data_IF_068615245678
#
_entry.id   IF_068615245678
#
_cell.length_a   1.000
_cell.length_b   1.000
_cell.length_c   1.000
_cell.angle_alpha   90.00
_cell.angle_beta   90.00
_cell.angle_gamma   90.00
#
_symmetry.space_group_name_H-M   'P 1'
#
loop_
_entity.id
_entity.type
_entity.pdbx_description
1 polymer ?
#
# COMPACT_ATOMS: atom_id res chain seq x y z
N UNK A 1 13.32 1.23 -23.95
CA UNK A 1 11.92 1.79 -23.32
C UNK A 1 12.08 2.16 -21.96
N UNK A 2 11.31 3.28 -21.97
CA UNK A 2 11.40 3.71 -20.34
C UNK A 2 10.29 3.69 -20.05
N UNK A 3 10.57 3.06 -18.42
CA UNK A 3 9.49 3.03 -17.61
C UNK A 3 9.37 4.18 -16.22
N UNK A 4 8.08 4.22 -16.64
CA UNK A 4 8.11 5.73 -16.07
C UNK A 4 7.17 5.43 -14.73
N UNK A 5 7.88 6.35 -13.79
CA UNK A 5 7.28 6.48 -12.48
C UNK A 5 5.42 6.25 -12.21
N UNK A 6 5.07 6.72 -12.88
CA UNK A 6 3.20 6.24 -13.51
C UNK A 6 3.08 4.76 -13.50
N UNK A 7 3.86 4.57 -14.44
CA UNK A 7 3.26 3.12 -14.37
C UNK A 7 4.09 1.87 -13.57
N UNK A 8 4.93 2.46 -12.39
CA UNK A 8 5.22 1.80 -11.50
C UNK A 8 4.00 1.87 -10.30
N UNK A 9 3.58 3.37 -10.12
CA UNK A 9 2.74 3.85 -9.13
C UNK A 9 1.15 2.99 -9.78
N UNK A 10 0.96 2.96 -10.66
CA UNK A 10 -0.27 2.58 -11.69
C UNK A 10 -0.46 0.69 -10.81
N UNK A 11 0.44 -0.05 -11.54
CA UNK A 11 0.93 -1.14 -10.77
C UNK A 11 0.69 -1.69 -9.61
N UNK A 12 1.55 -0.58 -8.82
CA UNK A 12 1.23 -1.18 -7.39
C UNK A 12 -0.16 -1.27 -6.56
N UNK A 13 -1.07 0.09 -6.97
CA UNK A 13 -1.80 0.67 -6.77
C UNK A 13 -3.05 -0.24 -7.51
N UNK A 14 -3.28 -1.00 -8.14
CA UNK A 14 -3.94 -2.00 -9.05
C UNK A 14 -3.70 -3.43 -8.12
N UNK A 15 -2.64 -3.78 -7.85
CA UNK A 15 -2.53 -5.17 -6.91
C UNK A 15 -2.73 -5.06 -5.62
N UNK A 16 -2.48 -3.58 -4.85
CA UNK A 16 -3.29 -3.72 -3.40
C UNK A 16 -4.79 -3.47 -3.48
N UNK A 17 -4.82 -2.78 -4.41
CA UNK A 17 -6.78 -3.34 -4.57
C UNK A 17 -7.17 -4.04 -4.42
N UNK A 18 -6.91 -4.86 -5.21
CA UNK A 18 -7.06 -6.38 -5.75
C UNK A 18 -6.78 -6.97 -4.29
N UNK A 19 -5.19 -7.02 -3.47
CA UNK A 19 -5.01 -7.72 -2.03
C UNK A 19 -6.22 -7.00 -0.86
N UNK A 20 -6.49 -6.74 -1.15
CA UNK A 20 -7.39 -5.49 0.06
C UNK A 20 -8.68 -6.50 -0.17
N UNK A 21 -9.38 -6.46 -1.39
CA UNK A 21 -10.36 -6.87 -1.85
C UNK A 21 -10.36 -8.44 -1.28
N UNK A 22 -9.27 -8.88 -1.27
CA UNK A 22 -8.88 -10.65 -1.04
C UNK A 22 -9.12 -11.01 0.25
N UNK A 23 -9.43 -9.95 1.65
CA UNK A 23 -9.28 -9.85 2.72
C UNK A 23 -10.19 -9.99 3.02
N UNK A 24 -11.69 -9.50 2.49
CA UNK A 24 -12.68 -9.94 2.53
C UNK A 24 -13.60 -10.74 2.51
N UNK A 25 -14.38 -11.48 3.27
CA UNK A 25 -14.94 -12.30 3.25
C UNK A 25 -16.46 -12.46 3.13
N UNK A 26 -17.69 -12.87 2.64
CA UNK A 26 -19.07 -12.96 3.40
C UNK A 26 -19.22 -12.95 4.61
N UNK A 27 -18.13 -13.96 5.31
CA UNK A 27 -18.71 -13.88 6.56
C UNK A 27 -18.30 -12.89 7.45
N UNK A 28 -17.88 -11.97 6.89
CA UNK A 28 -17.21 -10.46 7.64
C UNK A 28 -18.45 -9.55 8.15
N UNK A 29 -19.34 -9.49 7.40
CA UNK A 29 -20.50 -8.81 8.03
C UNK A 29 -20.40 -7.39 7.21
N UNK A 30 -19.30 -7.44 6.23
CA UNK A 30 -19.17 -5.84 5.19
C UNK A 30 -20.12 -5.86 4.11
N UNK A 31 -20.56 -4.79 3.93
CA UNK A 31 -20.94 -4.02 2.74
C UNK A 31 -20.35 -4.37 1.23
N UNK A 32 -20.74 -3.95 0.40
CA UNK A 32 -19.73 -3.84 -0.72
C UNK A 32 -18.91 -2.33 -0.64
N UNK A 33 -20.18 -1.49 -0.07
CA UNK A 33 -19.80 -0.10 -0.16
C UNK A 33 -18.71 0.14 0.85
N UNK A 34 -18.59 -0.07 2.04
CA UNK A 34 -17.55 -0.33 3.03
C UNK A 34 -16.68 -0.83 2.51
N UNK A 35 -16.55 -1.87 1.93
CA UNK A 35 -15.08 -2.21 1.14
C UNK A 35 -14.64 -1.19 0.03
N UNK A 36 -15.76 -0.62 -0.30
CA UNK A 36 -15.18 0.57 -1.12
C UNK A 36 -14.26 1.89 -0.50
N UNK A 37 -15.19 2.30 0.19
CA UNK A 37 -14.76 3.32 1.16
C UNK A 37 -13.76 2.90 1.96
N UNK A 38 -13.28 2.06 2.61
CA UNK A 38 -11.92 1.24 2.77
C UNK A 38 -10.84 1.15 1.86
N UNK A 39 -11.08 0.50 1.19
CA UNK A 39 -10.51 0.46 -0.28
C UNK A 39 -9.79 2.03 -0.50
N UNK A 40 -11.22 2.93 -0.91
CA UNK A 40 -10.99 4.32 -1.75
C UNK A 40 -9.23 5.10 -0.33
N UNK A 41 -9.66 5.16 1.09
CA UNK A 41 -8.90 5.69 2.28
C UNK A 41 -7.32 4.26 2.27
N UNK A 42 -7.47 3.15 1.77
CA UNK A 42 -6.00 2.42 1.44
C UNK A 42 -5.28 3.36 0.32
N UNK A 43 -6.36 3.47 -0.82
CA UNK A 43 -5.44 4.01 -1.86
C UNK A 43 -5.12 5.32 -1.75
N UNK A 44 -5.95 6.38 -0.91
CA UNK A 44 -4.85 7.97 0.05
C UNK A 44 -3.44 7.33 0.21
N UNK A 45 -3.99 6.27 1.31
CA UNK A 45 -2.65 5.88 2.24
C UNK A 45 -1.47 5.75 0.94
N UNK A 46 -1.48 4.85 0.13
CA UNK A 46 -0.60 4.61 -1.20
C UNK A 46 -0.30 5.43 -1.80
N UNK A 47 -1.22 6.78 -1.78
CA UNK A 47 -0.41 7.87 -2.76
C UNK A 47 0.50 8.46 -1.68
N UNK A 48 0.82 8.54 -0.34
CA UNK A 48 1.73 9.19 0.25
C UNK A 48 2.71 8.46 -0.23
N UNK A 49 3.27 7.76 -1.32
CA UNK A 49 4.76 6.57 -1.33
C UNK A 49 5.08 7.92 -2.02
N UNK A 50 6.87 8.27 -1.51
CA UNK A 50 7.47 9.03 -1.88
C UNK A 50 9.12 8.43 -2.31
N UNK A 51 8.77 8.28 -3.82
CA UNK A 51 10.11 7.68 -4.44
C UNK A 51 10.52 8.24 -5.77
N UNK A 52 11.48 8.11 -5.98
CA UNK A 52 12.51 8.43 -7.26
C UNK A 52 13.18 7.61 -8.35
N UNK A 53 12.57 7.87 -9.13
CA UNK A 53 13.84 6.59 -10.05
C UNK A 53 14.92 7.12 -10.45
N UNK A 54 15.93 6.74 -9.84
CA UNK A 54 17.28 6.87 -10.27
C UNK A 54 18.50 6.81 -11.32
N UNK A 55 18.24 5.66 -11.50
CA UNK A 55 19.18 5.22 -12.57
C UNK A 55 18.23 3.59 -13.52
N UNK A 56 18.37 3.50 -14.67
CA UNK A 56 17.97 2.36 -15.48
C UNK A 56 19.19 1.97 -15.83
N UNK A 57 19.23 0.59 -16.10
CA UNK A 57 20.51 -0.07 -16.97
C UNK A 57 19.91 -1.46 -17.45
N UNK A 58 20.15 -1.39 -18.82
CA UNK A 58 19.89 -2.41 -19.40
C UNK A 58 21.08 -3.71 -19.39
N UNK A 59 20.89 -5.32 -18.93
CA UNK A 59 21.37 -6.17 -18.77
C UNK A 59 21.71 -6.94 -20.39
N UNK A 60 22.06 -8.00 -20.17
CA UNK A 60 22.73 -8.46 -21.51
C UNK A 60 21.51 -9.91 -22.25
N UNK A 61 21.05 -9.76 -21.80
CA UNK A 61 19.77 -10.38 -21.49
C UNK A 61 17.91 -9.15 -22.05
N UNK A 62 18.70 -8.39 -22.12
CA UNK A 62 17.54 -7.56 -22.26
C UNK A 62 16.83 -7.10 -21.15
N UNK A 63 16.83 -7.44 -19.98
CA UNK A 63 16.08 -7.08 -19.00
C UNK A 63 17.11 -5.55 -17.88
N UNK A 64 15.99 -4.75 -17.78
CA UNK A 64 16.35 -3.78 -16.56
C UNK A 64 16.81 -3.91 -15.47
N UNK A 65 17.68 -3.50 -15.01
CA UNK A 65 17.70 -3.13 -13.38
C UNK A 65 17.56 -1.53 -13.02
N UNK A 66 16.90 -1.44 -12.48
CA UNK A 66 15.99 0.48 -12.07
C UNK A 66 16.41 0.50 -10.74
N UNK A 67 17.04 1.43 -10.19
CA UNK A 67 17.69 2.10 -9.10
C UNK A 67 16.43 2.75 -8.29
N UNK A 68 15.94 3.22 -7.64
CA UNK A 68 14.92 3.61 -6.88
C UNK A 68 15.15 4.15 -5.85
N UNK A 69 15.23 5.81 -5.25
CA UNK A 69 15.47 6.04 -4.07
C UNK A 69 13.94 6.17 -3.46
N UNK A 70 13.98 5.72 -2.13
CA UNK A 70 12.92 5.88 -1.67
C UNK A 70 12.54 6.42 -0.51
N UNK A 71 11.54 7.19 0.40
CA UNK A 71 11.21 7.32 1.77
C UNK A 71 10.14 6.71 2.44
N UNK A 72 11.13 6.32 3.27
CA UNK A 72 9.45 5.20 3.69
C UNK A 72 8.60 5.83 4.92
N UNK A 73 7.47 5.67 4.48
CA UNK A 73 6.15 6.18 5.04
C UNK A 73 5.83 5.10 6.09
N UNK A 74 5.63 5.63 7.21
CA UNK A 74 4.94 4.74 8.43
C UNK A 74 3.43 5.19 8.50
N UNK A 75 2.64 5.32 7.80
CA UNK A 75 1.38 5.10 7.34
C UNK A 75 0.76 3.57 7.98
N UNK A 76 1.47 2.94 8.06
CA UNK A 76 1.06 1.51 8.12
C UNK A 76 1.94 0.65 9.79
N UNK A 77 2.91 1.31 9.99
CA UNK A 77 3.22 0.90 11.17
C UNK A 77 2.70 1.52 12.53
N UNK A 78 1.72 2.83 12.38
CA UNK A 78 1.47 3.35 12.86
C UNK A 78 -0.54 3.03 12.81
N UNK A 79 -0.86 2.06 12.42
CA UNK A 79 -1.84 1.59 11.38
C UNK A 79 -2.61 1.16 12.94
N UNK A 80 -2.29 0.25 13.51
CA UNK A 80 -2.60 -0.92 14.73
C UNK A 80 -2.62 -0.04 15.85
N UNK A 81 -1.36 1.20 16.06
CA UNK A 81 -2.11 2.14 17.12
C UNK A 81 -3.45 2.76 16.93
N UNK A 82 -3.40 3.35 15.22
CA UNK A 82 -4.59 4.37 15.38
C UNK A 82 -5.65 3.12 15.05
N UNK A 83 -6.12 2.13 15.11
CA UNK A 83 -6.75 1.01 15.06
C UNK A 83 -7.71 1.00 16.55
N UNK A 84 -6.29 0.44 17.42
CA UNK A 84 -7.09 0.80 18.99
C UNK A 84 -7.69 1.86 19.52
N UNK A 85 -6.99 3.26 19.07
CA UNK A 85 -7.33 4.44 19.77
C UNK A 85 -8.36 5.05 19.49
N UNK A 86 -8.84 4.29 17.60
CA UNK A 86 -10.75 4.55 17.06
C UNK A 86 -11.55 3.35 17.97
N UNK A 87 -10.85 2.37 18.16
CA UNK A 87 -11.77 1.45 18.68
C UNK A 87 -11.92 1.61 19.98
N UNK A 88 -11.18 2.38 20.34
CA UNK A 88 -11.64 2.83 22.38
C UNK A 88 -12.52 4.28 21.82
N UNK A 89 -11.99 4.91 20.93
CA UNK A 89 -12.72 6.07 20.93
C UNK A 89 -14.59 5.62 20.72
N UNK A 90 -14.91 4.54 20.21
CA UNK A 90 -16.11 3.90 19.17
C UNK A 90 -16.67 3.14 20.99
N UNK A 91 -15.95 2.77 22.04
CA UNK A 91 -15.89 2.25 22.69
C UNK A 91 -16.89 3.01 23.74
N UNK A 92 -16.14 4.31 24.25
CA UNK A 92 -16.56 5.53 24.52
C UNK A 92 -17.80 6.35 24.61
N UNK A 93 -18.04 5.74 22.98
CA UNK A 93 -19.45 6.66 22.84
C UNK A 93 -20.82 5.61 22.66
N UNK A 94 -20.54 4.48 23.51
CA UNK A 94 -21.22 3.35 23.57
C UNK A 94 -21.41 2.04 22.74
N UNK A 95 -20.54 2.04 21.37
CA UNK A 95 -20.79 1.45 20.39
C UNK A 95 -20.03 -0.14 20.62
N UNK A 96 -20.69 -0.82 20.08
CA UNK A 96 -20.38 -1.96 20.73
C UNK A 96 -19.64 -2.69 19.23
N UNK A 97 -18.28 -3.97 19.39
CA UNK A 97 -17.29 -4.02 17.93
C UNK A 97 -18.51 -4.80 17.11
N UNK A 98 -19.79 -5.41 17.55
CA UNK A 98 -20.53 -6.42 16.72
C UNK A 98 -21.51 -5.32 15.98
N UNK A 99 -21.65 -4.56 16.71
CA UNK A 99 -22.74 -3.12 16.40
C UNK A 99 -22.19 -2.66 14.48
N UNK A 100 -23.51 -2.83 13.45
CA UNK A 100 -23.57 -3.14 12.15
C UNK A 100 -22.34 -1.56 11.68
N UNK A 101 -21.62 -1.99 10.81
CA UNK A 101 -20.94 -0.95 10.18
C UNK A 101 -19.93 -0.53 11.25
N UNK A 102 -19.44 -0.69 12.29
CA UNK A 102 -18.09 -0.23 13.13
C UNK A 102 -17.27 -1.00 13.08
N UNK A 103 -17.34 -2.00 12.57
CA UNK A 103 -16.24 -3.00 12.30
C UNK A 103 -15.11 -2.01 11.20
N UNK A 104 -16.22 -1.48 10.05
CA UNK A 104 -15.58 -0.99 8.93
C UNK A 104 -15.51 0.53 9.37
N UNK A 105 -16.14 1.19 9.66
CA UNK A 105 -15.71 2.51 10.39
C UNK A 105 -14.48 2.66 11.42
N UNK A 106 -13.80 1.68 12.21
CA UNK A 106 -12.66 1.70 12.76
C UNK A 106 -11.20 1.41 11.38
N UNK A 107 -12.11 0.56 10.72
CA UNK A 107 -10.74 0.15 10.21
C UNK A 107 -10.57 1.64 9.13
N UNK A 108 -12.01 2.35 8.33
CA UNK A 108 -11.67 3.71 7.40
C UNK A 108 -11.22 4.45 8.43
N UNK A 109 -11.63 4.89 9.41
CA UNK A 109 -11.24 6.17 10.33
C UNK A 109 -9.73 5.78 11.11
N UNK A 110 -9.46 4.42 11.26
CA UNK A 110 -7.55 4.26 11.64
C UNK A 110 -6.95 4.59 10.29
N UNK A 111 -7.28 4.17 9.50
CA UNK A 111 -6.48 4.94 7.62
C UNK A 111 -5.79 6.47 7.83
N UNK A 112 -7.57 6.89 8.25
CA UNK A 112 -7.48 8.37 7.88
C UNK A 112 -6.57 8.99 9.28
N UNK A 113 -6.47 8.50 10.44
CA UNK A 113 -5.65 8.64 11.86
C UNK A 113 -4.21 8.69 10.95
N UNK A 114 -3.77 7.52 10.36
CA UNK A 114 -2.13 6.79 10.26
C UNK A 114 -2.09 8.04 8.76
N UNK A 115 -2.87 8.35 8.36
CA UNK A 115 -2.84 9.25 6.62
C UNK A 115 -2.22 10.74 7.74
N UNK A 116 -2.84 11.19 8.79
CA UNK A 116 -2.53 12.69 9.19
C UNK A 116 -1.78 12.51 9.83
N UNK A 117 -0.81 11.56 10.68
CA UNK A 117 -0.40 11.20 11.59
C UNK A 117 1.42 10.75 10.62
N UNK A 118 1.34 10.43 9.47
CA UNK A 118 2.48 10.34 8.66
C UNK A 118 3.74 11.21 8.55
N UNK A 119 4.81 10.03 8.41
CA UNK A 119 5.98 10.90 8.58
C UNK A 119 6.74 9.94 7.85
N UNK A 120 8.00 10.29 7.45
CA UNK A 120 8.74 9.82 6.39
C UNK A 120 9.76 9.20 7.50
N UNK A 121 10.54 8.14 7.24
CA UNK A 121 12.31 8.04 7.43
C UNK A 121 13.14 8.19 6.70
N UNK A 122 14.41 7.91 6.57
CA UNK A 122 15.81 8.29 6.44
C UNK A 122 15.63 7.40 4.33
N UNK A 123 16.04 8.28 3.35
CA UNK A 123 15.83 7.39 2.08
C UNK A 123 16.62 6.36 1.75
N UNK A 124 16.64 5.63 1.23
CA UNK A 124 16.81 4.33 1.43
C UNK A 124 16.86 3.91 -0.39
N UNK A 125 18.19 3.31 -1.01
CA UNK A 125 18.12 3.32 -2.43
C UNK A 125 17.64 1.46 -2.88
N UNK A 126 16.91 1.08 -3.28
CA UNK A 126 16.01 -0.26 -3.71
C UNK A 126 16.61 -0.49 -4.93
N UNK A 127 17.04 -1.55 -5.27
CA UNK A 127 17.10 -2.43 -6.88
C UNK A 127 16.48 -2.83 -7.11
N UNK A 128 15.58 -2.93 -8.31
CA UNK A 128 14.54 -4.37 -9.06
C UNK A 128 15.03 -4.01 -9.85
N UNK A 129 14.64 -5.39 -10.60
CA UNK A 129 14.98 -5.95 -11.35
C UNK A 129 13.50 -5.89 -12.71
N UNK A 130 13.46 -5.61 -13.80
CA UNK A 130 12.03 -5.32 -14.80
C UNK A 130 12.53 -6.30 -15.67
N UNK A 131 11.62 -7.66 -15.87
CA UNK A 131 11.90 -8.62 -16.82
C UNK A 131 10.92 -8.30 -18.69
N UNK A 132 11.07 -8.57 -19.48
CA UNK A 132 10.11 -9.12 -20.38
C UNK A 132 9.51 -9.95 -20.62
N UNK A 133 8.31 -9.79 -20.43
CA UNK A 133 7.39 -11.29 -21.08
C UNK A 133 7.20 -11.06 -21.85
N UNK A 134 6.07 -13.13 -22.53
CA UNK A 134 6.43 -13.35 -23.43
C UNK A 134 5.71 -12.24 -24.93
N UNK A 135 5.14 -11.51 -23.99
CA UNK A 135 4.03 -10.30 -25.12
C UNK A 135 5.53 -9.47 -25.37
N UNK A 136 6.22 -9.15 -25.11
CA UNK A 136 7.66 -8.12 -25.38
C UNK A 136 7.09 -6.54 -24.13
N UNK A 137 6.58 -6.65 -23.31
CA UNK A 137 6.02 -5.95 -22.33
C UNK A 137 6.86 -6.28 -20.99
N UNK A 138 7.77 -5.05 -20.58
CA UNK A 138 8.46 -4.93 -19.47
C UNK A 138 7.62 -5.59 -18.11
N UNK A 139 8.01 -6.00 -16.85
CA UNK A 139 7.18 -5.96 -15.95
C UNK A 139 7.80 -6.41 -14.82
N UNK A 140 7.32 -5.83 -14.00
CA UNK A 140 8.11 -6.64 -12.41
C UNK A 140 6.99 -7.62 -12.22
N UNK A 141 8.32 -8.68 -11.24
CA UNK A 141 7.64 -10.17 -10.72
C UNK A 141 7.35 -9.52 -9.77
N UNK A 142 6.26 -10.53 -9.24
CA UNK A 142 5.69 -10.28 -7.66
C UNK A 142 6.84 -10.07 -6.66
N UNK A 143 8.07 -10.94 -6.90
CA UNK A 143 9.15 -10.53 -5.83
C UNK A 143 9.45 -9.05 -5.95
N UNK A 144 9.39 -8.23 -6.83
CA UNK A 144 10.05 -6.74 -7.43
C UNK A 144 9.65 -6.47 -6.73
N UNK A 145 7.69 -6.41 -6.58
CA UNK A 145 6.70 -5.61 -6.27
C UNK A 145 6.63 -5.43 -4.82
N UNK A 146 7.34 -6.95 -4.56
CA UNK A 146 6.97 -6.83 -2.84
C UNK A 146 8.09 -6.16 -2.26
N UNK A 147 9.11 -6.28 -3.03
CA UNK A 147 10.66 -4.96 -2.26
C UNK A 147 10.35 -3.75 -2.13
N UNK A 148 9.55 -3.15 -3.58
CA UNK A 148 9.22 -1.82 -3.45
C UNK A 148 8.06 -1.30 -2.70
N UNK A 149 6.93 -1.99 -2.72
CA UNK A 149 5.88 -2.15 -1.32
C UNK A 149 6.64 -2.02 0.04
N UNK A 150 7.61 -2.89 0.04
CA UNK A 150 8.02 -3.13 1.82
C UNK A 150 9.12 -1.89 1.53
N UNK A 151 9.67 -1.13 1.19
CA UNK A 151 10.74 -0.23 1.26
C UNK A 151 9.92 1.32 1.49
N UNK A 152 8.60 1.26 0.53
CA UNK A 152 8.03 2.13 0.87
C UNK A 152 6.80 2.22 1.69
N UNK A 153 6.47 1.21 2.57
CA UNK A 153 5.52 1.13 3.14
C UNK A 153 6.29 -0.11 4.12
N UNK A 154 7.12 -0.09 5.10
CA UNK A 154 7.24 -1.01 5.95
C UNK A 154 6.53 -0.80 7.53
N UNK A 155 6.27 -2.52 7.34
CA UNK A 155 5.13 -2.66 8.59
C UNK A 155 6.00 -2.88 9.81
N UNK A 156 5.49 -2.52 10.96
CA UNK A 156 6.11 -3.12 12.24
C UNK A 156 5.98 -4.29 12.50
N UNK A 157 7.05 -5.12 12.76
CA UNK A 157 7.36 -6.24 13.49
C UNK A 157 6.83 -6.19 14.75
#
# INVERSE_FOLDING_TARGET
>A
MEISEEDVKKQVEEDFNESIRQQFTSSDNITEEEIAAYTEKMAEAKKLAKYKVQDEKKDENGNYTVSVKVEPSDVFQTLQQSSAEVSKEKIAQGMKETDPGVFASVLTESVQKSIDKNSYGDPVAVTVKVEKNHSGTYELSETERSKLETAMFPTTE
#
